data_IF_806498984536
#
_entry.id   IF_806498984536
#
_cell.length_a   1.000
_cell.length_b   1.000
_cell.length_c   1.000
_cell.angle_alpha   90.00
_cell.angle_beta   90.00
_cell.angle_gamma   90.00
#
_symmetry.space_group_name_H-M   'P 1'
#
loop_
_entity.id
_entity.type
_entity.pdbx_description
1 polymer ?
#
# COMPACT_ATOMS: atom_id res chain seq x y z
N UNK A 1 -26.32 18.96 -0.73
CA UNK A 1 -24.86 18.07 -1.24
C UNK A 1 -26.43 16.71 -1.41
N UNK A 2 -26.50 15.96 -2.60
CA UNK A 2 -27.97 15.55 -3.72
C UNK A 2 -26.68 14.27 -4.27
N UNK A 3 -26.66 12.80 -3.46
CA UNK A 3 -26.67 12.03 -4.16
C UNK A 3 -26.96 11.75 -5.30
N UNK A 4 -26.40 11.40 -7.06
CA UNK A 4 -27.04 11.08 -8.09
C UNK A 4 -26.52 9.55 -8.07
N UNK A 5 -27.74 8.96 -7.91
CA UNK A 5 -27.52 7.30 -7.94
C UNK A 5 -27.57 6.72 -9.68
N UNK A 6 -26.90 7.56 -10.18
CA UNK A 6 -26.89 7.15 -12.09
C UNK A 6 -25.48 6.91 -12.09
N UNK A 7 -25.59 5.26 -11.91
CA UNK A 7 -24.21 4.79 -12.29
C UNK A 7 -23.53 4.72 -13.77
N UNK A 8 -24.68 5.00 -14.68
CA UNK A 8 -23.98 5.34 -15.96
C UNK A 8 -23.50 6.44 -16.31
N UNK A 9 -24.32 7.55 -15.78
CA UNK A 9 -23.47 8.81 -15.50
C UNK A 9 -22.24 8.29 -14.52
N UNK A 10 -22.13 8.10 -13.41
CA UNK A 10 -20.57 8.29 -13.27
C UNK A 10 -20.13 6.92 -13.90
N UNK A 11 -20.29 6.06 -14.60
CA UNK A 11 -19.24 5.51 -16.05
C UNK A 11 -18.66 6.70 -17.16
N UNK A 12 -19.88 7.19 -17.23
CA UNK A 12 -19.35 8.51 -18.38
C UNK A 12 -18.74 9.32 -18.19
N UNK A 13 -18.61 9.86 -16.57
CA UNK A 13 -17.63 10.75 -15.98
C UNK A 13 -16.71 10.41 -15.90
N UNK A 14 -16.46 9.14 -15.64
CA UNK A 14 -15.07 8.00 -15.54
C UNK A 14 -14.45 7.88 -16.72
N UNK A 15 -15.27 7.69 -17.93
CA UNK A 15 -14.32 7.44 -19.13
C UNK A 15 -14.55 8.81 -19.94
N UNK A 16 -14.89 9.95 -19.67
CA UNK A 16 -14.71 10.60 -20.43
C UNK A 16 -13.62 11.71 -20.12
N UNK A 17 -13.13 11.27 -18.51
CA UNK A 17 -11.96 11.58 -17.99
C UNK A 17 -10.79 10.78 -17.44
N UNK A 18 -10.66 9.95 -18.33
CA UNK A 18 -9.87 8.46 -18.34
C UNK A 18 -9.43 7.81 -16.87
N UNK A 19 -10.68 8.50 -16.09
CA UNK A 19 -10.25 8.40 -14.48
C UNK A 19 -10.46 6.63 -14.42
N UNK A 20 -11.10 5.78 -15.27
CA UNK A 20 -11.11 4.28 -14.83
C UNK A 20 -10.38 3.51 -15.34
N UNK A 21 -9.24 4.13 -16.39
CA UNK A 21 -7.81 3.67 -15.94
C UNK A 21 -6.68 3.36 -14.88
N UNK A 22 -7.60 4.38 -13.77
CA UNK A 22 -6.70 4.05 -12.28
C UNK A 22 -7.72 3.54 -11.64
N UNK A 23 -8.72 3.59 -11.53
CA UNK A 23 -9.56 3.00 -11.07
C UNK A 23 -10.03 1.64 -10.69
N UNK A 24 -9.71 0.35 -10.30
CA UNK A 24 -10.04 -0.90 -10.37
C UNK A 24 -11.17 -1.47 -9.80
N UNK A 25 -11.58 -2.19 -10.32
CA UNK A 25 -12.81 -2.97 -10.20
C UNK A 25 -13.51 -3.35 -8.76
N UNK A 26 -12.83 -3.13 -7.85
CA UNK A 26 -13.34 -2.73 -6.49
C UNK A 26 -13.29 -1.77 -6.07
N UNK A 27 -12.72 -0.44 -6.50
CA UNK A 27 -13.30 0.50 -5.63
C UNK A 27 -14.50 0.88 -7.07
N UNK A 28 -14.70 0.95 -7.79
CA UNK A 28 -16.03 0.95 -8.69
C UNK A 28 -17.59 1.57 -7.68
N UNK A 29 -17.92 -0.04 -7.06
CA UNK A 29 -18.82 0.08 -5.83
C UNK A 29 -18.83 1.13 -4.98
N UNK A 30 -17.71 2.08 -4.32
CA UNK A 30 -17.77 2.57 -3.34
C UNK A 30 -17.39 3.99 -4.37
N UNK A 31 -17.58 4.19 -5.35
CA UNK A 31 -17.94 5.85 -6.08
C UNK A 31 -19.52 6.09 -5.99
N UNK A 32 -19.16 7.10 -5.56
CA UNK A 32 -20.71 7.98 -5.44
C UNK A 32 -20.37 9.18 -6.31
N UNK A 33 -21.92 10.10 -7.30
CA UNK A 33 -21.73 11.17 -7.69
C UNK A 33 -22.78 12.16 -6.85
N UNK A 34 -22.17 13.09 -6.68
CA UNK A 34 -22.44 14.40 -5.48
C UNK A 34 -23.11 15.61 -6.46
N UNK A 35 -24.37 16.19 -6.38
CA UNK A 35 -24.23 17.65 -6.92
C UNK A 35 -24.49 18.31 -5.94
N UNK A 36 -23.58 19.71 -5.69
CA UNK A 36 -23.91 20.77 -4.90
C UNK A 36 -24.76 21.88 -5.41
N UNK A 37 -25.12 22.83 -4.78
CA UNK A 37 -26.31 23.99 -5.11
C UNK A 37 -25.31 25.27 -5.05
N UNK A 38 -25.54 25.92 -6.04
CA UNK A 38 -24.72 27.29 -6.03
C UNK A 38 -24.93 27.90 -4.72
N UNK A 39 -22.88 27.87 -4.02
CA UNK A 39 -23.38 28.67 -2.77
C UNK A 39 -23.58 27.67 -1.30
N UNK A 40 -23.48 26.37 -1.97
CA UNK A 40 -23.33 25.28 -1.12
C UNK A 40 -21.55 24.86 -0.64
N UNK A 41 -21.65 24.56 0.57
CA UNK A 41 -20.55 24.47 1.35
C UNK A 41 -20.33 22.66 1.06
N UNK A 42 -19.11 22.44 0.62
CA UNK A 42 -18.56 21.57 0.36
C UNK A 42 -17.73 20.46 1.48
N UNK A 43 -17.09 21.06 1.89
CA UNK A 43 -16.00 21.07 3.14
C UNK A 43 -15.82 22.38 3.99
N UNK A 44 -15.78 22.29 5.48
CA UNK A 44 -15.77 23.63 6.31
C UNK A 44 -14.52 23.38 7.04
N UNK A 45 -13.61 24.33 7.45
CA UNK A 45 -12.53 24.16 8.06
C UNK A 45 -12.67 23.57 9.14
N UNK A 46 -11.64 22.51 9.70
CA UNK A 46 -11.82 21.50 11.03
C UNK A 46 -13.03 20.79 11.02
N UNK A 47 -13.93 20.37 10.02
CA UNK A 47 -14.57 19.67 9.74
C UNK A 47 -13.35 17.99 9.77
N UNK A 48 -14.10 16.84 9.92
CA UNK A 48 -13.43 15.74 10.19
C UNK A 48 -13.85 15.30 8.87
N UNK A 49 -12.90 15.14 7.91
CA UNK A 49 -13.13 14.24 6.29
C UNK A 49 -13.48 13.01 6.43
N UNK A 50 -14.67 12.72 5.98
CA UNK A 50 -15.46 10.96 5.72
C UNK A 50 -15.11 10.80 4.72
N UNK A 51 -14.86 11.70 3.35
CA UNK A 51 -14.79 11.23 1.90
C UNK A 51 -13.91 11.97 0.84
N UNK A 52 -13.34 11.29 -0.13
CA UNK A 52 -12.25 12.19 -0.96
C UNK A 52 -13.03 13.14 -2.31
N UNK A 53 -13.27 13.93 -2.19
CA UNK A 53 -14.21 14.38 -3.40
C UNK A 53 -13.17 15.00 -4.67
N UNK A 54 -13.30 14.61 -5.52
CA UNK A 54 -13.34 14.67 -7.45
C UNK A 54 -14.46 15.69 -8.09
N UNK A 55 -13.70 16.67 -8.15
CA UNK A 55 -14.22 17.71 -9.08
C UNK A 55 -14.38 17.54 -10.62
N UNK A 56 -15.52 16.81 -10.81
CA UNK A 56 -15.76 16.20 -12.56
C UNK A 56 -16.50 17.06 -13.12
N UNK A 57 -17.30 18.63 -12.56
CA UNK A 57 -17.87 19.47 -13.61
C UNK A 57 -18.30 20.71 -12.70
N UNK A 58 -18.18 21.86 -13.12
CA UNK A 58 -18.52 23.13 -12.30
C UNK A 58 -17.27 23.57 -11.94
N UNK A 59 -17.45 24.53 -11.26
CA UNK A 59 -16.42 25.22 -10.29
C UNK A 59 -16.67 25.33 -8.66
N UNK A 60 -15.36 25.37 -8.44
CA UNK A 60 -15.53 25.39 -6.69
C UNK A 60 -14.52 26.52 -6.43
N UNK A 61 -14.94 27.46 -5.44
CA UNK A 61 -14.19 28.29 -4.63
C UNK A 61 -13.67 28.28 -3.63
N UNK A 62 -12.25 28.33 -3.04
CA UNK A 62 -11.56 27.88 -1.65
C UNK A 62 -11.55 29.38 -1.36
N UNK A 63 -11.93 29.50 0.21
CA UNK A 63 -11.78 30.38 0.59
C UNK A 63 -11.22 30.18 2.28
N UNK A 64 -10.76 30.68 3.01
CA UNK A 64 -11.29 31.25 4.58
C UNK A 64 -11.49 32.32 4.83
N UNK A 65 -12.15 32.15 6.17
CA UNK A 65 -13.11 32.97 7.16
C UNK A 65 -11.94 33.85 8.41
N UNK A 66 -11.93 34.92 8.38
CA UNK A 66 -11.12 35.11 9.70
C UNK A 66 -12.46 35.10 11.02
N UNK A 67 -11.93 34.86 12.16
CA UNK A 67 -12.33 35.33 13.60
C UNK A 67 -13.41 36.44 13.33
N UNK A 68 -13.33 37.48 12.68
CA UNK A 68 -14.26 38.62 12.13
C UNK A 68 -15.11 38.83 11.38
N UNK A 69 -15.42 37.47 10.50
CA UNK A 69 -16.16 37.08 9.28
C UNK A 69 -15.69 37.51 7.95
N UNK A 70 -14.58 38.35 7.68
CA UNK A 70 -13.68 38.32 6.84
C UNK A 70 -13.49 37.17 6.13
N UNK A 71 -13.93 37.41 4.45
CA UNK A 71 -13.39 35.92 3.88
C UNK A 71 -12.31 36.67 2.46
N UNK A 72 -11.31 35.93 2.47
CA UNK A 72 -9.82 35.62 1.95
C UNK A 72 -10.09 34.66 1.19
N UNK A 73 -10.53 34.74 -0.28
CA UNK A 73 -10.56 34.08 -1.38
C UNK A 73 -8.99 33.53 -1.98
N UNK A 74 -8.85 32.40 -1.60
CA UNK A 74 -7.61 31.89 -1.89
C UNK A 74 -7.41 31.05 -3.18
N UNK A 75 -8.06 30.39 -4.14
CA UNK A 75 -8.81 30.16 -5.43
C UNK A 75 -9.75 29.64 -5.93
N UNK A 76 -9.95 29.99 -7.03
CA UNK A 76 -11.20 29.02 -7.97
C UNK A 76 -10.58 27.84 -8.59
N UNK A 77 -11.04 26.95 -8.25
CA UNK A 77 -10.98 25.56 -9.13
C UNK A 77 -11.56 25.19 -10.02
N UNK A 78 -11.90 24.53 -10.99
CA UNK A 78 -12.16 23.79 -12.01
C UNK A 78 -11.38 22.75 -12.04
N UNK A 79 -12.76 21.80 -13.05
CA UNK A 79 -12.13 20.40 -13.56
C UNK A 79 -10.81 20.56 -14.23
N UNK A 80 -9.59 19.70 -13.69
CA UNK A 80 -8.33 19.57 -14.21
C UNK A 80 -8.40 17.75 -14.60
N UNK A 81 -8.41 17.55 -15.53
CA UNK A 81 -8.31 15.67 -15.75
C UNK A 81 -7.05 15.30 -15.63
N UNK A 82 -5.75 16.21 -16.31
CA UNK A 82 -4.73 16.00 -16.04
C UNK A 82 -3.90 16.07 -14.50
N UNK A 83 -3.96 17.13 -13.62
CA UNK A 83 -3.79 16.90 -12.09
C UNK A 83 -4.34 15.61 -11.92
N UNK A 84 -5.47 15.61 -11.87
CA UNK A 84 -6.63 14.83 -11.26
C UNK A 84 -6.27 13.21 -11.77
N UNK A 85 -5.50 13.00 -12.84
CA UNK A 85 -4.81 11.69 -13.20
C UNK A 85 -3.98 11.18 -12.50
N UNK A 86 -3.10 12.44 -12.13
CA UNK A 86 -1.43 12.48 -11.98
C UNK A 86 -1.71 12.15 -10.22
N UNK A 87 -2.57 12.77 -9.86
CA UNK A 87 -2.72 12.80 -8.47
C UNK A 87 -3.30 10.86 -8.01
N UNK A 88 -4.21 10.71 -8.69
CA UNK A 88 -4.67 9.26 -8.63
C UNK A 88 -3.90 8.46 -8.76
N UNK A 89 -2.96 8.53 -9.88
CA UNK A 89 -2.16 7.68 -10.42
C UNK A 89 -1.08 7.61 -9.02
N UNK A 90 -0.82 8.45 -8.48
CA UNK A 90 0.77 8.58 -7.64
C UNK A 90 -0.17 7.86 -5.69
N UNK A 91 -1.21 8.13 -5.13
CA UNK A 91 -2.33 8.13 -4.58
C UNK A 91 -2.68 6.02 -4.74
N UNK A 92 -2.99 6.01 -5.95
CA UNK A 92 -3.10 4.81 -6.17
C UNK A 92 -2.14 3.65 -6.26
N UNK A 93 -1.29 3.98 -6.81
CA UNK A 93 0.15 3.34 -6.39
C UNK A 93 0.98 3.52 -4.91
N UNK A 94 0.94 4.37 -4.48
CA UNK A 94 1.19 3.64 -2.72
C UNK A 94 -0.03 2.78 -2.42
N UNK A 95 -0.86 3.41 -2.38
CA UNK A 95 -1.83 2.96 -1.56
C UNK A 95 -1.87 0.96 -1.81
N UNK A 96 -1.64 1.29 -3.15
CA UNK A 96 -1.74 -0.86 -3.23
C UNK A 96 -0.58 -1.40 -2.97
N UNK A 97 0.91 -0.47 -3.11
CA UNK A 97 2.16 -0.85 -2.57
C UNK A 97 1.76 -1.47 -1.06
N UNK A 98 1.30 0.11 -0.42
CA UNK A 98 1.22 -0.22 1.26
C UNK A 98 0.23 -1.55 1.34
N UNK A 99 -0.69 -1.56 0.58
CA UNK A 99 -2.17 -2.75 0.93
C UNK A 99 -1.26 -4.03 0.65
N UNK A 100 -0.79 -4.26 -0.35
CA UNK A 100 0.25 -5.14 -0.56
C UNK A 100 1.04 -6.15 0.54
N UNK A 101 1.67 -4.85 0.89
CA UNK A 101 2.56 -4.79 1.91
C UNK A 101 2.14 -5.89 2.96
N UNK A 102 0.94 -4.75 3.42
CA UNK A 102 0.05 -4.83 5.05
C UNK A 102 -0.62 -5.96 4.45
N UNK A 103 -1.45 -6.85 3.35
CA UNK A 103 -1.73 -8.04 3.40
C UNK A 103 -0.65 -8.59 3.39
N UNK A 104 0.73 -9.18 2.83
CA UNK A 104 1.50 -9.91 2.50
C UNK A 104 1.82 -10.04 4.60
N UNK A 105 1.86 -9.12 4.92
CA UNK A 105 2.68 -8.34 6.54
C UNK A 105 1.13 -9.44 7.39
N UNK A 106 -0.16 -9.38 7.22
CA UNK A 106 -1.36 -10.13 7.82
C UNK A 106 -1.91 -11.53 7.60
N UNK A 107 -1.63 -11.94 6.55
CA UNK A 107 -1.93 -12.98 6.22
C UNK A 107 -0.64 -13.71 6.48
N UNK A 108 1.12 -14.10 6.39
CA UNK A 108 1.71 -14.64 7.04
C UNK A 108 2.32 -14.22 7.73
N UNK A 109 2.17 -14.84 9.01
CA UNK A 109 3.15 -14.34 10.17
C UNK A 109 4.85 -14.60 9.83
N UNK A 110 5.73 -13.55 11.04
CA UNK A 110 6.63 -13.44 10.30
C UNK A 110 7.81 -14.63 10.21
N UNK A 111 7.35 -15.64 10.94
CA UNK A 111 7.88 -17.07 11.02
C UNK A 111 7.62 -17.37 9.57
N UNK A 112 6.72 -17.85 8.83
CA UNK A 112 6.64 -17.82 7.30
C UNK A 112 7.17 -17.12 6.15
N UNK A 113 7.40 -15.62 6.49
CA UNK A 113 7.90 -14.71 5.47
C UNK A 113 9.96 -14.98 5.58
N UNK A 114 10.12 -15.24 6.93
CA UNK A 114 11.56 -15.48 7.04
C UNK A 114 11.78 -16.47 6.41
N UNK A 115 10.89 -17.64 6.65
CA UNK A 115 11.01 -18.85 6.27
C UNK A 115 11.27 -18.98 4.60
N UNK A 116 10.65 -18.50 4.07
CA UNK A 116 10.34 -18.08 2.38
C UNK A 116 11.15 -17.11 1.75
N UNK A 117 11.79 -16.21 2.44
CA UNK A 117 12.88 -15.36 2.17
C UNK A 117 14.59 -16.36 2.57
N UNK A 118 14.34 -17.07 3.22
CA UNK A 118 15.67 -17.71 3.17
C UNK A 118 15.66 -18.94 2.43
N UNK A 119 14.77 -19.18 1.68
CA UNK A 119 14.26 -20.22 0.49
C UNK A 119 14.90 -19.96 -0.46
N UNK A 120 14.01 -18.67 -0.95
CA UNK A 120 14.78 -17.63 -2.04
C UNK A 120 15.63 -17.32 -1.97
N UNK A 121 16.69 -16.66 -1.37
CA UNK A 121 17.99 -16.18 -1.38
C UNK A 121 19.10 -17.26 -1.30
N UNK A 122 18.96 -18.05 -0.90
CA UNK A 122 19.41 -19.69 -0.47
C UNK A 122 19.52 -20.74 -1.75
N UNK A 123 18.17 -20.37 -2.28
CA UNK A 123 18.57 -21.55 -3.18
C UNK A 123 17.92 -21.27 -4.72
N UNK A 124 18.61 -20.63 -5.35
CA UNK A 124 18.64 -20.05 -6.59
C UNK A 124 18.35 -20.62 -7.77
N UNK A 125 17.56 -21.43 -8.61
CA UNK A 125 18.11 -22.43 -9.52
C UNK A 125 19.08 -22.39 -10.84
N UNK A 126 20.00 -21.55 -10.77
CA UNK A 126 20.61 -21.13 -11.41
C UNK A 126 21.93 -21.63 -11.46
N UNK A 127 22.24 -21.59 -9.90
CA UNK A 127 24.05 -22.27 -8.95
C UNK A 127 23.80 -22.93 -7.99
N UNK A 128 23.36 -24.15 -8.50
CA UNK A 128 23.60 -25.50 -7.42
C UNK A 128 24.84 -25.75 -6.94
N UNK A 129 25.96 -25.07 -6.70
CA UNK A 129 26.97 -25.09 -5.97
C UNK A 129 27.33 -23.64 -5.41
N UNK A 130 27.04 -22.92 -4.88
CA UNK A 130 26.83 -22.19 -3.81
C UNK A 130 26.25 -21.95 -2.74
N UNK A 131 26.48 -23.07 -1.47
CA UNK A 131 25.87 -22.19 -0.50
C UNK A 131 25.90 -20.66 -0.29
N UNK A 132 24.82 -19.94 -0.93
CA UNK A 132 24.80 -18.50 -0.60
C UNK A 132 24.95 -18.36 1.48
N UNK A 133 26.28 -17.97 1.80
CA UNK A 133 26.11 -17.44 2.90
C UNK A 133 25.49 -16.05 3.09
N UNK A 134 24.45 -15.67 3.49
CA UNK A 134 23.84 -14.51 4.35
C UNK A 134 24.52 -14.02 5.06
N UNK A 135 25.25 -12.40 4.73
CA UNK A 135 26.05 -11.87 5.84
C UNK A 135 25.09 -11.54 6.90
N UNK A 136 25.54 -10.82 7.91
CA UNK A 136 24.92 -10.76 9.22
C UNK A 136 24.31 -9.01 8.88
N UNK A 137 24.31 -8.40 8.01
CA UNK A 137 24.49 -6.83 7.16
C UNK A 137 23.24 -7.17 6.64
N UNK A 138 23.23 -8.41 5.66
CA UNK A 138 21.63 -8.62 5.11
C UNK A 138 20.22 -8.93 5.97
N UNK A 139 20.89 -9.29 6.96
CA UNK A 139 19.66 -9.95 8.47
C UNK A 139 19.03 -8.32 8.91
N UNK A 140 19.93 -7.43 8.74
CA UNK A 140 19.37 -5.97 8.91
C UNK A 140 18.16 -5.59 8.47
N UNK A 141 18.44 -5.59 7.02
CA UNK A 141 17.76 -5.22 5.73
C UNK A 141 16.72 -5.98 5.28
N UNK A 142 17.11 -7.33 5.68
CA UNK A 142 16.17 -8.69 5.91
C UNK A 142 14.58 -8.26 6.93
N UNK A 143 15.17 -7.53 7.85
CA UNK A 143 13.36 -7.50 8.72
C UNK A 143 13.01 -6.30 8.55
N UNK A 144 14.03 -4.90 7.44
CA UNK A 144 12.81 -3.99 7.13
C UNK A 144 12.07 -4.88 6.16
N UNK A 145 13.09 -5.54 5.14
CA UNK A 145 12.36 -5.96 3.82
C UNK A 145 10.93 -6.79 3.99
N UNK A 146 10.94 -7.65 5.47
CA UNK A 146 9.84 -9.00 5.52
C UNK A 146 8.83 -7.80 6.37
N UNK A 147 8.71 -6.47 6.89
CA UNK A 147 7.75 -5.86 7.20
C UNK A 147 7.91 -6.09 9.18
N UNK A 148 9.15 -5.96 9.75
CA UNK A 148 9.26 -6.50 11.17
C UNK A 148 10.00 -5.55 11.88
N UNK A 149 10.29 -5.44 13.01
CA UNK A 149 10.77 -5.23 13.62
C UNK A 149 12.79 -5.84 13.89
N UNK A 150 13.75 -5.78 13.62
CA UNK A 150 14.66 -6.49 13.86
C UNK A 150 14.97 -7.05 15.19
N UNK A 151 14.41 -6.63 15.91
CA UNK A 151 13.77 -7.29 17.79
C UNK A 151 13.16 -8.34 17.13
N UNK A 152 12.41 -8.26 16.20
CA UNK A 152 10.90 -9.48 15.98
C UNK A 152 11.61 -10.69 15.33
N UNK A 153 12.49 -10.17 14.00
CA UNK A 153 13.56 -10.79 13.41
C UNK A 153 14.03 -11.77 14.18
N UNK A 154 15.36 -11.12 15.07
CA UNK A 154 16.36 -11.95 15.72
C UNK A 154 15.24 -12.74 17.12
N UNK A 155 14.02 -12.72 17.69
CA UNK A 155 13.57 -13.91 18.40
C UNK A 155 13.04 -15.44 17.17
N UNK A 156 12.38 -14.41 16.04
CA UNK A 156 12.53 -15.76 15.45
C UNK A 156 13.87 -16.67 14.79
N UNK A 157 14.78 -15.51 14.50
CA UNK A 157 15.56 -16.23 13.92
C UNK A 157 16.44 -17.12 15.13
N UNK A 158 16.19 -17.10 16.46
CA UNK A 158 16.50 -17.96 17.86
C UNK A 158 15.91 -18.78 17.93
N UNK A 159 14.82 -19.17 17.68
CA UNK A 159 13.73 -19.98 17.26
C UNK A 159 14.24 -21.18 16.28
N UNK A 160 14.58 -20.56 14.78
CA UNK A 160 14.87 -21.45 14.23
C UNK A 160 16.09 -21.26 14.23
N UNK A 161 17.25 -21.39 15.02
CA UNK A 161 18.84 -22.04 15.01
C UNK A 161 18.31 -22.94 16.32
N UNK A 162 17.27 -22.53 17.13
CA UNK A 162 16.66 -23.65 18.61
C UNK A 162 16.27 -24.86 18.16
N UNK A 163 15.39 -25.04 16.86
CA UNK A 163 14.97 -26.05 16.02
C UNK A 163 15.58 -26.73 14.81
N UNK A 164 17.33 -26.08 14.71
CA UNK A 164 17.96 -26.91 14.15
C UNK A 164 17.74 -26.61 13.05
N UNK A 165 17.31 -25.25 12.51
CA UNK A 165 16.56 -25.26 10.92
C UNK A 165 17.87 -24.33 10.21
N UNK A 166 18.27 -23.41 10.79
CA UNK A 166 19.48 -22.55 10.10
C UNK A 166 20.28 -22.86 11.64
N UNK A 167 21.23 -22.28 11.32
CA UNK A 167 23.14 -22.25 12.60
C UNK A 167 23.71 -20.73 12.18
N UNK A 168 23.52 -20.18 13.09
CA UNK A 168 24.17 -18.37 12.84
C UNK A 168 25.52 -18.78 13.26
N UNK A 169 26.92 -18.32 11.85
CA UNK A 169 28.25 -18.57 12.22
C UNK A 169 28.64 -16.98 12.64
N UNK A 170 29.84 -16.61 12.47
CA UNK A 170 30.78 -15.46 13.10
C UNK A 170 30.23 -14.91 11.39
N UNK A 171 29.81 -14.05 11.09
CA UNK A 171 29.24 -12.91 10.00
C UNK A 171 28.24 -13.39 9.02
N UNK A 172 27.82 -15.09 8.79
CA UNK A 172 26.91 -14.95 8.17
C UNK A 172 26.18 -16.18 8.96
N UNK A 173 24.88 -16.53 8.26
CA UNK A 173 23.86 -17.28 8.78
C UNK A 173 23.69 -18.17 7.70
N UNK A 174 23.75 -20.11 7.80
CA UNK A 174 23.86 -21.14 6.93
C UNK A 174 22.35 -21.67 7.26
N UNK A 175 21.87 -21.98 5.43
CA UNK A 175 20.53 -22.87 6.22
C UNK A 175 20.72 -24.31 6.35
N UNK A 176 20.43 -24.94 7.35
CA UNK A 176 20.63 -26.61 7.74
C UNK A 176 19.60 -27.74 7.17
N UNK A 177 18.30 -27.03 7.38
CA UNK A 177 17.04 -27.52 7.04
C UNK A 177 16.25 -27.13 5.99
N UNK A 178 16.43 -27.15 5.03
CA UNK A 178 15.37 -26.49 3.61
C UNK A 178 13.89 -27.17 3.49
N UNK A 179 13.83 -28.42 4.09
CA UNK A 179 12.48 -29.09 3.91
C UNK A 179 11.69 -28.83 5.53
N UNK A 180 12.21 -28.46 6.33
CA UNK A 180 11.32 -28.05 7.28
C UNK A 180 11.36 -26.37 6.98
N UNK A 181 12.42 -25.60 6.79
CA UNK A 181 11.82 -24.27 6.37
C UNK A 181 10.33 -24.24 5.24
N UNK A 182 10.54 -25.24 3.85
CA UNK A 182 9.14 -25.31 3.29
C UNK A 182 8.50 -25.57 3.89
N UNK A 183 8.06 -26.68 4.96
CA UNK A 183 7.26 -26.85 5.74
C UNK A 183 6.11 -25.50 6.42
N UNK A 184 7.12 -24.50 7.23
CA UNK A 184 7.07 -23.35 7.68
C UNK A 184 6.54 -22.34 6.73
N UNK A 185 6.92 -22.19 5.71
CA UNK A 185 6.66 -21.91 4.63
C UNK A 185 5.10 -21.75 3.77
N UNK A 186 5.30 -23.17 3.89
CA UNK A 186 3.60 -23.62 2.79
C UNK A 186 4.00 -23.40 2.08
N UNK A 187 3.77 -22.34 1.26
CA UNK A 187 4.14 -21.93 -0.59
C UNK A 187 5.31 -20.87 -0.25
N UNK A 188 6.23 -21.24 -1.13
CA UNK A 188 7.44 -20.03 -1.28
C UNK A 188 6.66 -18.69 -1.82
N UNK A 189 6.22 -17.57 -1.02
CA UNK A 189 5.48 -16.33 -1.18
C UNK A 189 6.60 -15.11 -1.73
N UNK A 190 8.15 -15.44 -1.87
CA UNK A 190 8.94 -14.66 -2.79
C UNK A 190 9.25 -15.62 -3.83
N UNK A 191 8.69 -16.92 -4.70
CA UNK A 191 8.99 -16.84 -6.02
C UNK A 191 7.95 -16.50 -6.82
#
# INVERSE_FOLDING_TARGET
MREWQDHELVEQYLRAHNIDTVWNEQIKPHISLYDFEVGELICSQGESAAMLYVLVRGKVKVYTTSVEGKTLILSFKTFDPALLQFLLEHITMKFYAKSHSLSFNLLYPVEVRMASYLLSVSFDEADKRLEKKLSTADLMDAASLLGTSYRHFNRVLQQFCASGLVERKKGFLLVKDPEGLREIAGQNIYE
#
